data_IF_815582741913
#
_entry.id   IF_815582741913
#
_cell.length_a   1.000
_cell.length_b   1.000
_cell.length_c   1.000
_cell.angle_alpha   90.00
_cell.angle_beta   90.00
_cell.angle_gamma   90.00
#
_symmetry.space_group_name_H-M   'P 1'
#
loop_
_entity.id
_entity.type
_entity.pdbx_description
1 polymer ?
#
# COMPACT_ATOMS: atom_id res chain seq x y z
N UNK A 1 6.41 -3.99 -7.60
CA UNK A 1 7.75 -4.01 -8.11
C UNK A 1 8.42 -2.51 -8.49
N UNK A 2 7.68 -1.50 -9.38
CA UNK A 2 8.30 -0.22 -9.79
C UNK A 2 8.28 0.35 -8.41
N UNK A 3 7.06 0.44 -7.47
CA UNK A 3 7.09 1.54 -6.29
C UNK A 3 7.94 1.00 -5.44
N UNK A 4 8.45 -0.42 -5.01
CA UNK A 4 9.46 -0.59 -4.52
C UNK A 4 10.92 0.17 -4.36
N UNK A 5 11.22 -0.27 -6.15
CA UNK A 5 12.63 -0.15 -6.76
C UNK A 5 12.61 1.86 -6.44
N UNK A 6 11.56 2.31 -6.83
CA UNK A 6 11.84 4.24 -6.84
C UNK A 6 11.28 4.91 -5.49
N UNK A 7 10.70 3.40 -4.13
CA UNK A 7 10.55 4.15 -3.28
C UNK A 7 12.07 3.88 -2.51
N UNK A 8 12.86 2.85 -2.58
CA UNK A 8 14.13 2.88 -2.33
C UNK A 8 15.36 3.86 -2.78
N UNK A 9 15.04 4.39 -3.55
CA UNK A 9 15.58 5.85 -4.30
C UNK A 9 14.93 6.91 -3.68
N UNK A 10 13.90 6.76 -3.16
CA UNK A 10 13.32 8.17 -2.56
C UNK A 10 14.33 9.20 -1.77
N UNK A 11 14.97 9.10 -0.87
CA UNK A 11 16.33 10.17 -0.43
C UNK A 11 16.88 10.86 -1.60
N UNK A 12 17.37 9.59 -2.80
CA UNK A 12 17.96 10.99 -3.71
C UNK A 12 17.46 10.76 -4.75
N UNK A 13 15.82 10.91 -5.08
CA UNK A 13 14.96 11.55 -5.71
C UNK A 13 14.66 13.23 -4.61
N UNK A 14 14.51 13.02 -3.87
CA UNK A 14 14.57 14.29 -2.46
C UNK A 14 15.35 15.19 -2.92
N UNK A 15 16.92 14.08 -2.84
CA UNK A 15 17.96 15.73 -3.02
C UNK A 15 18.18 16.00 -4.58
N UNK A 16 18.03 15.04 -5.48
CA UNK A 16 17.65 15.87 -6.88
C UNK A 16 16.83 16.54 -7.65
N UNK A 17 15.49 16.11 -6.94
CA UNK A 17 14.49 16.81 -7.95
C UNK A 17 13.51 17.64 -7.02
N UNK A 18 13.66 18.12 -5.46
CA UNK A 18 13.39 18.11 -4.59
C UNK A 18 11.62 17.54 -4.27
N UNK A 19 10.84 18.12 -2.90
CA UNK A 19 9.43 17.23 -2.65
C UNK A 19 8.63 18.10 -4.05
N UNK A 20 8.48 19.64 -3.83
CA UNK A 20 7.58 20.26 -4.86
C UNK A 20 7.42 19.26 -6.69
N UNK A 21 8.68 19.79 -6.93
CA UNK A 21 8.39 19.16 -8.51
C UNK A 21 8.37 17.09 -8.07
N UNK A 22 9.62 16.31 -7.45
CA UNK A 22 9.23 15.33 -7.35
C UNK A 22 7.83 14.34 -7.49
N UNK A 23 6.60 15.56 -6.36
CA UNK A 23 5.40 14.75 -6.31
C UNK A 23 4.60 15.29 -7.67
N UNK A 24 4.92 16.75 -8.40
CA UNK A 24 4.41 16.76 -9.78
C UNK A 24 4.61 15.96 -10.32
N UNK A 25 5.74 15.48 -10.55
CA UNK A 25 5.96 14.70 -11.46
C UNK A 25 5.64 13.05 -11.57
N UNK A 26 5.70 12.62 -10.24
CA UNK A 26 4.60 11.66 -10.02
C UNK A 26 3.14 11.82 -10.03
N UNK A 27 2.73 12.70 -10.02
CA UNK A 27 0.97 12.79 -10.51
C UNK A 27 0.77 13.18 -12.13
N UNK A 28 1.77 13.62 -12.49
CA UNK A 28 1.73 13.55 -13.78
C UNK A 28 1.91 12.15 -14.86
N UNK A 29 2.84 11.34 -13.90
CA UNK A 29 3.10 10.15 -14.47
C UNK A 29 1.72 9.39 -14.91
N UNK A 30 1.11 9.55 -13.59
CA UNK A 30 0.32 8.84 -12.88
C UNK A 30 -1.06 9.26 -14.06
N UNK A 31 -1.25 10.35 -14.29
CA UNK A 31 -2.04 10.79 -15.78
C UNK A 31 -2.06 10.54 -16.49
N UNK A 32 -0.71 10.29 -17.30
CA UNK A 32 0.12 9.95 -18.77
C UNK A 32 -0.63 8.12 -18.43
N UNK A 33 0.04 7.62 -17.22
CA UNK A 33 -0.38 6.24 -17.43
C UNK A 33 -1.91 6.06 -17.71
N UNK A 34 -2.81 6.67 -16.71
CA UNK A 34 -4.11 6.46 -16.89
C UNK A 34 -4.53 6.94 -18.29
N UNK A 35 -4.02 8.15 -18.81
CA UNK A 35 -4.81 8.59 -20.32
C UNK A 35 -4.27 7.58 -21.03
N UNK A 36 -2.75 7.29 -21.18
CA UNK A 36 -2.56 6.01 -21.99
C UNK A 36 -3.34 4.53 -22.19
N UNK A 37 -3.83 3.80 -20.84
CA UNK A 37 -4.91 2.92 -20.99
C UNK A 37 -6.09 2.82 -21.76
N UNK A 38 -6.51 4.32 -22.52
CA UNK A 38 -7.73 4.13 -23.24
C UNK A 38 -7.04 3.79 -24.81
N UNK A 39 -5.98 4.35 -25.09
CA UNK A 39 -5.50 3.75 -26.49
C UNK A 39 -4.77 2.53 -26.46
N UNK A 40 -4.61 1.79 -25.28
CA UNK A 40 -3.40 0.50 -25.33
C UNK A 40 -4.33 -0.76 -25.38
N UNK A 41 -3.86 -1.72 -26.39
CA UNK A 41 -4.58 -2.85 -26.98
C UNK A 41 -3.53 -3.88 -26.06
N UNK A 42 -2.30 -4.15 -26.17
CA UNK A 42 -1.57 -5.31 -26.17
C UNK A 42 -1.31 -5.64 -24.46
N UNK A 43 -0.96 -6.84 -24.03
CA UNK A 43 -0.80 -6.74 -22.82
C UNK A 43 0.65 -6.05 -22.74
N UNK A 44 1.92 -5.88 -23.28
CA UNK A 44 3.07 -5.37 -22.77
C UNK A 44 2.73 -3.80 -23.04
N UNK A 45 1.84 -2.95 -23.51
CA UNK A 45 1.61 -1.79 -23.51
C UNK A 45 0.91 -1.64 -21.97
N UNK A 46 -0.07 -2.42 -21.89
CA UNK A 46 -0.77 -2.23 -20.35
C UNK A 46 0.35 -2.38 -19.14
N UNK A 47 1.00 -3.41 -19.22
CA UNK A 47 2.25 -3.64 -18.42
C UNK A 47 3.34 -2.32 -18.40
N UNK A 48 3.27 -1.53 -19.42
CA UNK A 48 4.34 -0.49 -20.01
C UNK A 48 3.56 0.69 -18.71
N UNK A 49 2.17 0.49 -18.73
CA UNK A 49 1.50 1.74 -18.43
C UNK A 49 1.25 1.85 -17.07
N UNK A 50 1.17 0.50 -16.48
CA UNK A 50 1.12 0.18 -14.88
C UNK A 50 2.84 0.28 -14.06
N UNK A 51 3.06 -0.23 -14.89
CA UNK A 51 4.70 0.15 -14.21
C UNK A 51 5.15 1.77 -14.51
N UNK A 52 5.02 2.75 -15.58
CA UNK A 52 4.67 4.04 -15.23
C UNK A 52 3.94 5.04 -14.28
N UNK A 53 2.86 4.22 -14.57
CA UNK A 53 2.06 4.69 -12.88
C UNK A 53 2.29 4.21 -11.63
N UNK A 54 3.04 2.63 -11.67
CA UNK A 54 3.95 2.42 -9.92
C UNK A 54 5.20 3.52 -9.96
N UNK A 55 5.62 4.03 -11.17
CA UNK A 55 6.76 4.92 -10.72
C UNK A 55 6.11 6.31 -10.10
N UNK A 56 4.96 6.99 -10.92
CA UNK A 56 4.41 7.64 -9.98
C UNK A 56 3.78 7.79 -8.82
N UNK A 57 3.19 6.82 -8.35
CA UNK A 57 2.34 6.06 -7.13
C UNK A 57 3.89 6.31 -6.00
N UNK A 58 5.47 5.50 -6.50
CA UNK A 58 6.18 6.05 -5.64
C UNK A 58 6.92 7.10 -5.13
N UNK A 59 7.06 8.07 -6.38
CA UNK A 59 7.47 9.55 -6.32
C UNK A 59 6.31 10.08 -4.89
N UNK A 60 5.05 10.23 -5.59
CA UNK A 60 4.05 10.60 -4.72
C UNK A 60 4.02 9.72 -3.17
N UNK A 61 4.34 8.76 -2.90
CA UNK A 61 4.20 8.27 -1.90
C UNK A 61 5.70 8.09 -0.80
N UNK A 62 6.70 8.44 -1.67
CA UNK A 62 8.21 8.56 -0.78
C UNK A 62 8.13 10.06 -0.21
N UNK A 63 7.76 11.21 -1.37
CA UNK A 63 7.85 12.35 -0.75
C UNK A 63 6.86 13.42 -0.37
N UNK A 64 5.40 13.03 -0.04
CA UNK A 64 4.75 13.57 0.08
C UNK A 64 4.66 13.63 1.55
N UNK A 65 5.08 12.14 2.13
CA UNK A 65 4.51 12.67 3.91
C UNK A 65 6.67 13.75 4.18
N UNK A 66 7.64 13.94 3.44
CA UNK A 66 8.37 14.69 3.99
C UNK A 66 8.42 16.20 3.42
N UNK A 67 7.29 16.16 2.42
CA UNK A 67 6.83 17.83 2.26
C UNK A 67 5.66 18.31 3.66
N UNK A 68 4.80 17.45 3.59
CA UNK A 68 3.89 17.47 5.00
C UNK A 68 4.38 17.91 6.11
N UNK A 69 5.40 16.85 6.72
CA UNK A 69 6.16 17.20 8.12
C UNK A 69 6.89 18.55 7.76
N UNK A 70 7.58 19.05 6.44
CA UNK A 70 8.87 20.31 6.58
C UNK A 70 7.46 21.65 6.37
N UNK A 71 6.39 21.21 6.01
CA UNK A 71 5.43 22.71 5.48
C UNK A 71 5.09 22.97 6.63
N UNK A 72 4.08 21.92 7.50
CA UNK A 72 2.97 21.59 8.53
C UNK A 72 3.38 21.08 9.46
N UNK A 73 4.60 21.36 9.72
CA UNK A 73 4.93 20.20 11.55
C UNK A 73 3.99 20.28 12.35
N UNK A 74 3.32 21.31 12.50
CA UNK A 74 2.19 21.04 13.95
C UNK A 74 1.15 20.24 13.76
N UNK A 75 0.43 19.92 12.02
CA UNK A 75 -0.48 19.14 11.83
C UNK A 75 -0.08 17.91 10.93
N UNK A 76 1.20 17.49 10.87
CA UNK A 76 1.55 16.51 10.10
C UNK A 76 0.95 15.44 10.01
N UNK A 77 0.13 14.91 12.05
CA UNK A 77 -0.31 13.81 11.63
C UNK A 77 -1.72 13.87 11.27
N UNK A 78 -2.42 14.88 11.24
CA UNK A 78 -3.56 15.31 11.13
C UNK A 78 -3.48 15.23 9.12
N UNK A 79 -2.40 15.91 8.31
CA UNK A 79 -2.40 15.57 7.56
C UNK A 79 -2.13 14.56 6.33
N UNK A 80 -0.91 13.95 7.24
CA UNK A 80 -0.76 12.29 7.36
C UNK A 80 -2.17 11.51 7.19
N UNK A 81 -3.14 11.63 8.08
CA UNK A 81 -3.91 11.39 8.39
C UNK A 81 -5.02 11.09 7.10
N UNK A 82 -5.11 12.52 6.69
CA UNK A 82 -5.84 12.84 5.57
C UNK A 82 -5.39 12.15 3.96
N UNK A 83 -4.06 11.90 4.03
CA UNK A 83 -3.52 11.69 2.79
C UNK A 83 -3.49 10.05 2.88
N UNK A 84 -3.13 9.79 4.17
CA UNK A 84 -3.94 7.59 3.79
C UNK A 84 -5.37 7.50 3.52
N UNK A 85 -5.84 8.22 4.27
CA UNK A 85 -7.43 8.35 3.98
C UNK A 85 -7.63 8.26 2.43
N UNK A 86 -7.23 9.43 1.34
CA UNK A 86 -7.10 9.36 -0.04
C UNK A 86 -6.82 8.19 -0.52
N UNK A 87 -5.46 7.59 0.06
CA UNK A 87 -5.50 6.69 -0.63
C UNK A 87 -6.14 5.60 -0.72
N UNK A 88 -6.59 5.20 0.65
CA UNK A 88 -8.08 4.35 0.74
C UNK A 88 -9.15 4.69 -0.20
N UNK A 89 -10.08 5.60 0.06
CA UNK A 89 -11.53 6.45 -0.51
C UNK A 89 -10.79 6.23 -1.61
N UNK A 90 -9.71 6.48 -2.58
CA UNK A 90 -9.74 6.66 -3.81
C UNK A 90 -9.54 5.06 -4.88
N UNK A 91 -9.07 4.38 -3.83
CA UNK A 91 -8.93 2.29 -4.02
C UNK A 91 -10.23 1.90 -3.96
N UNK A 92 -10.80 2.31 -2.85
CA UNK A 92 -12.78 1.74 -2.82
C UNK A 92 -13.49 2.68 -3.91
N UNK A 93 -13.29 3.77 -4.13
CA UNK A 93 -14.53 4.48 -5.41
C UNK A 93 -13.47 3.47 -6.70
N UNK A 94 -11.98 3.90 -6.73
CA UNK A 94 -11.99 2.99 -7.74
C UNK A 94 -12.80 1.11 -8.08
N UNK A 95 -12.25 0.30 -7.45
CA UNK A 95 -13.22 -0.91 -7.00
C UNK A 95 -14.56 -0.89 -7.11
N UNK A 96 -15.69 0.04 -6.69
CA UNK A 96 -17.31 0.42 -6.66
C UNK A 96 -17.02 0.58 -7.76
N UNK A 97 -16.07 1.00 -8.51
CA UNK A 97 -17.25 1.66 -10.06
C UNK A 97 -16.47 1.13 -10.91
N UNK A 98 -15.27 0.18 -10.94
CA UNK A 98 -14.81 -0.79 -11.89
C UNK A 98 -15.92 -1.66 -12.55
N UNK A 99 -16.56 -2.67 -11.97
CA UNK A 99 -17.40 -3.63 -12.77
C UNK A 99 -18.84 -2.88 -13.49
N UNK A 100 -19.60 -1.85 -13.07
CA UNK A 100 -20.42 -0.94 -13.29
C UNK A 100 -19.49 0.06 -14.78
N UNK A 101 -18.74 0.33 -14.78
CA UNK A 101 -17.81 0.98 -15.68
C UNK A 101 -17.50 0.78 -16.70
N UNK A 102 -16.88 -0.81 -16.20
CA UNK A 102 -16.37 -1.60 -17.39
C UNK A 102 -17.70 -1.99 -18.17
N UNK A 103 -18.96 -2.62 -17.73
CA UNK A 103 -20.51 -3.15 -18.24
C UNK A 103 -20.71 -1.70 -19.21
N UNK A 104 -20.34 -0.23 -19.05
CA UNK A 104 -20.97 0.64 -19.23
C UNK A 104 -20.26 1.36 -20.63
N UNK A 105 -18.90 1.70 -20.22
CA UNK A 105 -18.21 2.30 -21.03
C UNK A 105 -16.99 1.60 -21.66
N UNK A 106 -17.48 0.23 -21.18
CA UNK A 106 -15.99 -0.80 -21.77
C UNK A 106 -14.76 -0.79 -20.67
N UNK A 107 -14.00 -1.36 -20.49
CA UNK A 107 -12.74 -1.67 -19.35
C UNK A 107 -11.78 -0.57 -19.96
N UNK A 108 -11.32 -0.08 -21.24
CA UNK A 108 -10.68 1.06 -21.41
C UNK A 108 -10.81 2.42 -20.90
N UNK A 109 -12.03 2.70 -20.84
CA UNK A 109 -12.53 3.99 -20.72
C UNK A 109 -12.98 4.02 -19.15
N UNK A 110 -13.12 2.96 -18.16
CA UNK A 110 -12.96 2.53 -17.44
C UNK A 110 -11.42 2.99 -16.18
N UNK A 111 -10.77 2.26 -17.10
CA UNK A 111 -9.03 2.50 -16.32
C UNK A 111 -9.09 3.81 -16.50
N UNK A 112 -8.90 4.37 -18.12
CA UNK A 112 -9.15 5.53 -18.31
C UNK A 112 -9.28 6.65 -17.08
N UNK A 113 -10.48 6.63 -16.94
CA UNK A 113 -10.98 7.52 -16.39
C UNK A 113 -10.27 8.01 -14.66
N UNK A 114 -9.23 7.41 -14.04
CA UNK A 114 -8.74 8.21 -13.55
C UNK A 114 -7.61 8.89 -13.85
N UNK A 115 -7.63 9.23 -14.98
CA UNK A 115 -6.85 10.40 -15.33
C UNK A 115 -7.74 11.56 -14.25
N UNK A 116 -8.85 11.36 -14.81
CA UNK A 116 -9.75 13.25 -14.61
C UNK A 116 -9.16 13.37 -13.25
N UNK A 117 -9.61 12.84 -12.20
CA UNK A 117 -8.84 13.36 -11.04
C UNK A 117 -6.94 13.41 -10.88
N UNK A 118 -6.73 12.65 -11.53
CA UNK A 118 -5.10 13.14 -11.72
C UNK A 118 -4.73 14.03 -12.34
N UNK A 119 -5.32 14.55 -13.29
CA UNK A 119 -5.52 16.35 -13.72
C UNK A 119 -5.58 16.80 -12.70
N UNK A 120 -6.85 16.69 -12.14
CA UNK A 120 -7.52 18.02 -11.22
C UNK A 120 -6.30 18.29 -9.66
N UNK A 121 -5.62 16.93 -9.43
CA UNK A 121 -4.36 17.09 -8.74
C UNK A 121 -3.50 17.46 -8.98
N UNK A 122 -3.04 17.61 -10.40
CA UNK A 122 -1.84 18.27 -10.54
C UNK A 122 -2.17 20.00 -10.80
N UNK A 123 -3.24 20.31 -11.49
CA UNK A 123 -3.84 21.48 -11.52
C UNK A 123 -3.38 22.15 -9.85
N UNK A 124 -4.71 21.51 -9.21
CA UNK A 124 -4.21 21.85 -7.78
C UNK A 124 -2.61 21.81 -7.07
N UNK A 125 -1.75 20.78 -7.01
CA UNK A 125 -0.91 21.06 -7.22
C UNK A 125 0.21 21.82 -7.22
N UNK A 126 -0.13 22.46 -8.99
CA UNK A 126 0.92 23.52 -9.45
C UNK A 126 0.23 24.89 -9.06
N UNK A 127 -0.62 25.23 -8.76
CA UNK A 127 -1.66 26.48 -7.55
C UNK A 127 -1.16 26.14 -6.65
N UNK A 128 -0.85 25.52 -5.73
CA UNK A 128 -0.76 25.61 -4.28
C UNK A 128 0.60 25.22 -3.76
N UNK A 129 1.39 24.49 -4.37
CA UNK A 129 2.63 23.73 -3.85
C UNK A 129 3.62 24.58 -3.56
N UNK A 130 4.03 25.61 -4.17
CA UNK A 130 5.09 26.48 -4.04
C UNK A 130 6.38 25.84 -4.76
N UNK A 131 7.27 26.97 -4.30
CA UNK A 131 8.68 26.79 -4.82
C UNK A 131 9.45 25.53 -4.27
N UNK A 132 10.18 24.77 -4.61
CA UNK A 132 11.21 23.90 -4.29
C UNK A 132 12.43 24.43 -3.57
N UNK A 133 12.29 24.11 -2.03
CA UNK A 133 13.57 24.60 -1.42
C UNK A 133 14.64 23.35 -1.46
N UNK A 134 15.50 23.96 -1.94
CA UNK A 134 17.21 22.70 -1.57
C UNK A 134 16.83 22.22 -0.29
N UNK A 135 16.72 20.94 -0.47
CA UNK A 135 16.63 19.72 0.52
C UNK A 135 18.28 19.12 0.81
N UNK A 136 19.00 19.63 2.11
CA UNK A 136 20.51 19.45 2.35
C UNK A 136 20.04 17.74 3.60
N UNK A 137 19.70 16.73 3.35
CA UNK A 137 19.66 16.00 3.99
C UNK A 137 20.41 14.75 3.23
N UNK A 138 21.19 13.85 4.38
CA UNK A 138 21.60 12.90 3.67
C UNK A 138 20.80 11.63 3.14
N UNK A 139 21.39 11.25 2.48
CA UNK A 139 20.63 9.91 1.35
C UNK A 139 21.30 8.73 1.70
N UNK A 140 21.00 8.26 3.61
CA UNK A 140 21.20 6.86 3.97
C UNK A 140 20.06 5.98 4.06
N UNK A 141 20.18 5.04 3.65
CA UNK A 141 19.14 3.83 4.15
C UNK A 141 19.87 3.13 4.67
N UNK A 142 19.01 2.59 6.15
CA UNK A 142 19.13 2.12 7.06
C UNK A 142 19.18 0.57 7.01
N UNK A 143 20.00 -0.17 6.00
CA UNK A 143 20.81 -1.37 5.74
C UNK A 143 21.07 -2.41 6.27
N UNK A 144 21.79 -1.43 7.57
CA UNK A 144 22.94 -2.06 8.89
C UNK A 144 22.07 -2.45 10.08
N UNK A 145 20.58 -1.70 9.83
CA UNK A 145 20.10 -1.91 11.42
C UNK A 145 18.98 -3.35 10.94
N UNK A 146 18.88 -3.93 11.99
CA UNK A 146 18.20 -5.23 12.06
C UNK A 146 16.65 -5.01 12.19
N UNK A 147 16.11 -3.60 13.00
CA UNK A 147 14.92 -3.35 13.47
C UNK A 147 14.69 -2.73 12.34
N UNK A 148 14.91 -2.13 11.41
CA UNK A 148 14.86 -1.98 9.53
C UNK A 148 14.08 -2.70 9.10
N UNK A 149 15.24 -3.98 9.33
CA UNK A 149 15.03 -4.76 8.72
C UNK A 149 13.65 -5.61 9.02
N UNK A 150 13.40 -5.96 9.92
CA UNK A 150 12.55 -6.43 10.85
C UNK A 150 11.08 -5.55 10.13
N UNK A 151 11.16 -4.64 10.24
CA UNK A 151 10.08 -3.50 10.21
C UNK A 151 9.85 -4.03 8.39
N UNK A 152 10.40 -3.93 7.61
CA UNK A 152 10.51 -3.70 6.06
C UNK A 152 10.17 -5.55 6.07
N UNK A 153 10.25 -6.82 6.25
CA UNK A 153 9.87 -7.70 6.52
C UNK A 153 8.43 -8.03 6.60
N UNK A 154 8.09 -6.85 7.64
CA UNK A 154 6.57 -6.98 8.70
C UNK A 154 5.84 -6.12 7.59
N UNK A 155 6.46 -5.52 7.15
CA UNK A 155 5.13 -4.61 5.93
C UNK A 155 5.49 -5.12 4.82
N UNK A 156 6.80 -5.91 4.34
CA UNK A 156 6.80 -6.63 2.79
C UNK A 156 5.47 -7.82 3.02
N UNK A 157 5.56 -8.28 3.61
CA UNK A 157 4.61 -10.07 3.84
C UNK A 157 3.05 -9.43 4.62
N UNK A 158 2.58 -8.08 5.01
CA UNK A 158 1.39 -6.97 5.23
C UNK A 158 1.06 -7.03 3.97
N UNK A 159 1.92 -6.38 3.55
CA UNK A 159 1.17 -5.47 2.07
C UNK A 159 0.98 -6.86 1.20
N UNK A 160 2.18 -7.85 1.07
CA UNK A 160 2.16 -9.35 -0.07
C UNK A 160 0.50 -9.77 0.15
N UNK A 161 0.07 -9.88 1.88
CA UNK A 161 -1.45 -9.89 1.68
C UNK A 161 -2.58 -9.04 1.29
N UNK A 162 -1.88 -7.79 0.92
CA UNK A 162 -3.10 -7.19 0.29
C UNK A 162 -2.89 -7.28 -1.46
N UNK A 163 -1.57 -7.42 -1.73
CA UNK A 163 -0.97 -7.63 -3.20
C UNK A 163 -2.00 -8.89 -3.82
N UNK A 164 -1.74 -9.92 -2.80
CA UNK A 164 -2.04 -11.36 -2.84
C UNK A 164 -3.86 -11.33 -3.32
N UNK A 165 -4.56 -10.51 -2.35
CA UNK A 165 -5.99 -10.50 -2.30
C UNK A 165 -6.28 -9.60 -3.34
N UNK A 166 -6.47 -8.90 -3.43
CA UNK A 166 -6.37 -7.75 -4.65
C UNK A 166 -6.06 -8.48 -6.00
N UNK A 167 -5.61 -9.54 -6.44
CA UNK A 167 -4.81 -10.23 -7.48
C UNK A 167 -6.16 -11.44 -7.92
N UNK A 168 -6.08 -11.87 -6.48
CA UNK A 168 -6.42 -13.21 -6.86
C UNK A 168 -7.93 -13.42 -6.19
N UNK A 169 -7.99 -12.41 -5.32
CA UNK A 169 -9.63 -12.83 -4.94
C UNK A 169 -10.54 -13.22 -5.76
N UNK A 170 -11.19 -11.84 -6.89
CA UNK A 170 -11.87 -12.35 -7.82
C UNK A 170 -12.04 -13.53 -9.06
N UNK A 171 -10.71 -13.54 -9.14
CA UNK A 171 -10.56 -14.83 -10.02
C UNK A 171 -10.63 -16.19 -9.27
N UNK A 172 -10.62 -16.05 -8.08
CA UNK A 172 -10.50 -17.29 -7.12
C UNK A 172 -12.29 -17.50 -6.97
N UNK A 173 -12.79 -16.42 -6.97
CA UNK A 173 -14.33 -16.67 -6.59
C UNK A 173 -14.72 -16.94 -8.38
N UNK A 174 -14.41 -16.74 -9.35
CA UNK A 174 -15.23 -17.07 -10.72
C UNK A 174 -14.62 -18.63 -10.64
N UNK A 175 -13.43 -19.21 -10.25
CA UNK A 175 -13.01 -20.41 -9.91
C UNK A 175 -13.98 -21.42 -9.38
N UNK A 176 -14.29 -20.84 -8.44
CA UNK A 176 -15.47 -21.61 -7.42
C UNK A 176 -16.99 -21.20 -7.72
N UNK A 177 -17.53 -20.88 -8.97
CA UNK A 177 -18.67 -20.53 -9.74
C UNK A 177 -19.83 -19.31 -9.53
N UNK A 178 -18.38 -17.96 -9.14
CA UNK A 178 -19.19 -17.25 -9.20
C UNK A 178 -19.29 -16.09 -10.58
N UNK A 179 -20.16 -14.92 -10.94
CA UNK A 179 -19.71 -14.01 -12.25
C UNK A 179 -18.67 -13.56 -11.60
N UNK A 180 -18.40 -12.75 -12.87
CA UNK A 180 -17.00 -12.09 -12.91
C UNK A 180 -17.74 -10.75 -11.87
N UNK A 181 -18.62 -10.28 -12.02
CA UNK A 181 -19.49 -9.19 -11.70
C UNK A 181 -19.51 -8.97 -10.32
N UNK A 182 -19.91 -10.57 -9.71
CA UNK A 182 -20.25 -10.59 -8.38
C UNK A 182 -19.00 -10.50 -7.29
N UNK A 183 -18.03 -11.09 -8.29
CA UNK A 183 -16.79 -11.33 -8.14
C UNK A 183 -15.79 -10.19 -8.03
N UNK A 184 -16.07 -9.15 -8.89
CA UNK A 184 -15.77 -7.75 -8.56
C UNK A 184 -16.37 -6.81 -7.31
N UNK A 185 -18.10 -6.80 -7.08
CA UNK A 185 -18.21 -6.17 -5.86
C UNK A 185 -17.75 -6.55 -4.93
N UNK A 186 -17.64 -8.02 -4.76
CA UNK A 186 -17.13 -8.90 -3.83
C UNK A 186 -16.02 -8.12 -3.09
N UNK A 187 -15.01 -7.50 -4.26
CA UNK A 187 -13.63 -6.97 -4.21
C UNK A 187 -13.94 -5.36 -3.67
N UNK A 188 -15.00 -5.03 -4.13
CA UNK A 188 -15.45 -3.39 -3.84
C UNK A 188 -15.70 -3.22 -2.75
N UNK A 189 -16.35 -4.44 -1.55
CA UNK A 189 -16.96 -4.57 -0.78
C UNK A 189 -15.77 -4.89 0.44
N UNK A 190 -14.97 -5.77 0.31
CA UNK A 190 -13.67 -6.02 0.99
C UNK A 190 -12.80 -4.09 0.60
N UNK A 191 -12.35 -3.79 -0.28
CA UNK A 191 -11.83 -2.55 -0.43
C UNK A 191 -12.55 -1.29 0.64
N UNK A 192 -13.49 -0.97 0.97
CA UNK A 192 -14.34 -0.51 1.66
C UNK A 192 -14.16 -0.72 2.84
N UNK A 193 -14.58 -1.93 3.18
CA UNK A 193 -13.88 -2.54 4.26
C UNK A 193 -12.67 -1.93 5.02
N UNK A 194 -11.60 -1.91 4.09
CA UNK A 194 -10.17 -1.99 4.49
C UNK A 194 -10.08 -0.18 4.55
N UNK A 195 -10.97 0.73 4.11
CA UNK A 195 -11.04 2.26 4.26
C UNK A 195 -11.63 2.23 6.09
N UNK A 196 -12.25 1.41 5.83
CA UNK A 196 -12.81 1.37 7.38
C UNK A 196 -12.27 1.37 8.49
N UNK A 197 -11.23 0.16 8.18
CA UNK A 197 -10.67 -0.36 8.91
C UNK A 197 -9.50 0.49 9.48
N UNK A 198 -8.90 1.40 8.36
CA UNK A 198 -8.00 2.31 7.96
C UNK A 198 -8.31 3.52 9.05
N UNK A 199 -9.52 4.02 8.71
CA UNK A 199 -9.98 5.06 9.43
C UNK A 199 -10.15 5.19 10.50
N UNK A 200 -10.20 3.54 11.05
CA UNK A 200 -10.25 3.11 13.08
C UNK A 200 -9.46 3.21 13.72
N UNK A 201 -8.36 2.68 12.54
CA UNK A 201 -7.23 2.89 13.47
C UNK A 201 -6.10 3.99 13.66
N UNK A 202 -6.47 4.87 12.45
CA UNK A 202 -5.83 6.18 12.70
C UNK A 202 -6.32 7.00 13.58
N UNK A 203 -7.58 7.06 13.97
CA UNK A 203 -8.53 7.60 15.00
C UNK A 203 -8.43 7.35 16.46
N UNK A 204 -8.27 5.79 16.28
CA UNK A 204 -8.14 5.40 17.71
C UNK A 204 -6.50 4.98 18.46
N UNK A 205 -5.54 5.15 17.23
CA UNK A 205 -4.61 4.96 17.76
C UNK A 205 -3.73 5.65 18.77
N UNK A 206 -4.22 6.28 19.07
CA UNK A 206 -3.51 7.47 20.66
C UNK A 206 -3.82 6.45 21.68
N UNK A 207 -5.49 5.98 21.61
CA UNK A 207 -5.50 5.21 22.30
C UNK A 207 -4.89 3.72 23.15
N UNK A 208 -4.23 3.34 22.24
CA UNK A 208 -3.15 2.08 22.43
C UNK A 208 -1.67 2.65 22.79
N UNK A 209 -1.12 3.27 23.53
CA UNK A 209 0.55 3.21 23.68
C UNK A 209 1.46 2.45 23.18
N UNK A 210 1.10 0.73 23.32
CA UNK A 210 1.27 -0.11 22.91
C UNK A 210 0.64 -0.83 21.77
N UNK A 211 1.14 -0.95 20.76
CA UNK A 211 0.97 -1.15 19.47
C UNK A 211 0.49 -2.31 19.31
N UNK A 212 0.80 -3.69 20.42
CA UNK A 212 1.26 -4.68 19.37
C UNK A 212 -0.21 -5.68 19.81
N UNK A 213 -1.04 -5.02 20.84
CA UNK A 213 -2.56 -5.74 20.53
C UNK A 213 -3.59 -5.39 19.50
N UNK A 214 -3.45 -4.05 19.05
CA UNK A 214 -3.59 -4.28 17.73
C UNK A 214 -3.20 -4.65 16.67
N UNK A 215 -1.73 -4.73 16.60
CA UNK A 215 -0.88 -5.93 15.14
C UNK A 215 -1.64 -7.03 15.25
N UNK A 216 -1.89 -7.85 16.63
CA UNK A 216 -1.96 -9.27 16.79
C UNK A 216 -3.88 -9.01 16.57
N UNK A 217 -4.40 -8.43 17.11
CA UNK A 217 -6.21 -8.50 16.42
C UNK A 217 -5.80 -8.68 14.91
N UNK A 218 -5.53 -7.57 14.54
CA UNK A 218 -5.64 -7.17 13.66
C UNK A 218 -5.19 -8.39 12.03
N UNK A 219 -3.97 -9.08 12.29
CA UNK A 219 -3.47 -10.14 11.84
C UNK A 219 -4.73 -11.53 12.33
N UNK A 220 -4.94 -11.79 13.64
CA UNK A 220 -5.98 -12.90 13.69
C UNK A 220 -7.28 -12.49 12.80
N UNK A 221 -7.40 -11.76 12.57
CA UNK A 221 -8.08 -10.66 11.60
C UNK A 221 -7.85 -11.56 10.20
N UNK A 222 -6.98 -10.72 9.47
CA UNK A 222 -6.72 -11.58 8.49
C UNK A 222 -6.46 -12.88 8.14
N UNK A 223 -5.66 -13.75 9.33
CA UNK A 223 -5.71 -15.39 9.13
C UNK A 223 -7.13 -15.88 9.38
N UNK A 224 -8.23 -15.12 9.65
CA UNK A 224 -9.29 -15.90 9.68
C UNK A 224 -10.18 -15.37 8.53
N UNK A 225 -10.28 -14.37 7.73
CA UNK A 225 -10.43 -14.22 6.62
C UNK A 225 -9.69 -15.35 5.75
N UNK A 226 -8.25 -15.49 5.83
CA UNK A 226 -8.09 -16.55 4.75
C UNK A 226 -8.57 -17.66 4.81
N UNK A 227 -8.97 -18.06 6.51
CA UNK A 227 -9.30 -19.67 6.67
C UNK A 227 -10.39 -19.45 6.10
N UNK A 228 -11.42 -18.38 6.13
CA UNK A 228 -12.67 -18.81 5.82
C UNK A 228 -12.76 -18.72 4.39
N UNK A 229 -11.80 -18.34 2.97
CA UNK A 229 -11.60 -18.93 1.92
C UNK A 229 -11.40 -19.79 1.24
N UNK A 230 -10.44 -20.35 2.70
CA UNK A 230 -10.54 -22.12 2.38
C UNK A 230 -11.41 -23.13 2.73
N UNK A 231 -11.87 -22.84 4.03
CA UNK A 231 -12.73 -23.86 4.72
C UNK A 231 -13.88 -23.76 3.86
N UNK A 232 -14.89 -22.42 3.65
CA UNK A 232 -16.43 -22.51 2.90
C UNK A 232 -16.34 -21.65 1.74
N UNK A 233 -15.77 -21.22 1.19
CA UNK A 233 -15.74 -19.89 0.24
C UNK A 233 -17.17 -19.46 -0.18
N UNK A 234 -17.66 -20.03 -0.40
CA UNK A 234 -19.12 -19.91 -0.68
C UNK A 234 -20.25 -19.17 0.04
N UNK A 235 -20.13 -20.01 1.52
CA UNK A 235 -20.51 -19.69 2.49
C UNK A 235 -20.13 -19.00 3.58
N UNK A 236 -19.25 -18.37 3.84
CA UNK A 236 -18.54 -17.55 4.19
C UNK A 236 -17.67 -16.32 3.57
N UNK A 237 -18.29 -16.19 2.61
CA UNK A 237 -17.67 -15.21 1.28
C UNK A 237 -17.87 -13.90 2.12
N UNK A 238 -18.73 -13.54 2.96
CA UNK A 238 -19.10 -12.10 3.16
C UNK A 238 -18.07 -11.98 5.15
N UNK A 239 -18.16 -13.10 5.90
CA UNK A 239 -17.44 -13.34 7.04
C UNK A 239 -16.06 -12.67 6.75
N UNK A 240 -15.10 -13.60 5.37
CA UNK A 240 -14.12 -13.81 5.02
C UNK A 240 -13.26 -12.31 4.57
N UNK A 241 -14.66 -11.56 3.51
CA UNK A 241 -14.72 -10.05 3.42
C UNK A 241 -14.34 -9.42 3.95
N UNK A 242 -15.33 -9.14 4.87
CA UNK A 242 -15.27 -8.30 6.80
C UNK A 242 -13.72 -8.56 7.35
N UNK A 243 -13.47 -9.63 7.57
CA UNK A 243 -12.26 -10.20 8.35
C UNK A 243 -10.83 -10.09 7.77
N UNK A 244 -10.72 -9.88 6.49
CA UNK A 244 -9.71 -10.26 5.36
C UNK A 244 -9.37 -8.21 5.17
N UNK A 245 -10.63 -7.69 4.66
CA UNK A 245 -10.82 -5.76 4.36
C UNK A 245 -10.26 -5.19 5.86
N UNK A 246 -10.93 -5.50 7.12
CA UNK A 246 -10.82 -5.51 8.43
C UNK A 246 -9.09 -5.62 9.01
N UNK A 247 -8.55 -6.83 8.69
CA UNK A 247 -7.40 -7.07 9.06
C UNK A 247 -6.48 -6.18 7.55
N UNK A 248 -6.50 -6.23 6.68
CA UNK A 248 -5.75 -5.80 5.64
C UNK A 248 -5.47 -3.96 5.90
N UNK A 249 -6.61 -3.64 5.97
CA UNK A 249 -6.72 -2.43 6.28
C UNK A 249 -6.79 -1.48 6.92
N UNK A 250 -6.59 -2.09 8.08
CA UNK A 250 -6.13 -1.83 9.47
C UNK A 250 -3.86 -1.81 9.40
N UNK A 251 -3.99 -3.02 8.71
CA UNK A 251 -2.37 -3.61 8.75
C UNK A 251 -1.61 -2.69 8.27
N UNK A 252 -1.63 -1.85 7.21
CA UNK A 252 -1.13 -0.94 6.14
C UNK A 252 -0.77 0.66 6.87
N UNK A 253 -1.48 1.62 7.41
CA UNK A 253 -1.74 2.59 8.47
C UNK A 253 -0.85 1.86 9.72
N UNK A 254 -1.10 1.29 10.58
CA UNK A 254 -0.49 0.24 11.83
C UNK A 254 0.99 0.20 10.87
N UNK A 255 1.37 -0.64 10.07
CA UNK A 255 2.83 -0.99 9.99
C UNK A 255 3.38 0.40 9.86
N UNK A 256 3.06 1.60 8.99
CA UNK A 256 3.34 3.14 8.98
C UNK A 256 3.45 3.47 10.22
N UNK A 257 2.57 3.67 11.08
CA UNK A 257 2.81 4.41 12.61
C UNK A 257 3.59 3.78 13.39
N UNK A 258 3.72 2.38 13.31
CA UNK A 258 5.16 1.63 14.22
C UNK A 258 6.61 1.87 13.85
N UNK A 259 6.71 1.92 12.02
CA UNK A 259 7.78 2.73 11.51
C UNK A 259 8.29 4.02 11.72
N UNK A 260 6.99 4.74 11.82
CA UNK A 260 7.23 5.80 12.32
C UNK A 260 8.24 6.22 13.77
N UNK A 261 7.16 5.56 14.64
CA UNK A 261 7.15 5.37 15.74
C UNK A 261 8.99 4.85 16.76
N UNK A 262 9.39 4.46 15.27
CA UNK A 262 11.10 4.28 15.78
C UNK A 262 12.44 5.10 15.18
N UNK A 263 11.54 6.32 14.39
CA UNK A 263 12.25 7.45 13.69
C UNK A 263 12.93 8.28 14.95
N UNK A 264 14.20 9.06 15.04
CA UNK A 264 14.62 10.20 15.89
C UNK A 264 13.89 11.05 15.34
N UNK A 265 14.04 11.73 13.97
CA UNK A 265 14.11 12.98 13.72
C UNK A 265 13.20 12.99 12.20
N UNK A 266 12.90 13.81 11.67
CA UNK A 266 11.83 13.57 10.22
C UNK A 266 12.55 13.70 9.11
N UNK A 267 14.31 13.35 9.03
CA UNK A 267 14.68 12.83 8.28
C UNK A 267 15.04 11.72 8.20
N UNK A 268 15.44 11.45 9.70
CA UNK A 268 15.55 9.11 10.06
C UNK A 268 13.96 8.84 9.37
N UNK A 269 12.76 9.44 9.70
CA UNK A 269 11.35 9.15 9.08
C UNK A 269 11.76 8.88 7.74
N UNK A 270 11.65 9.42 6.87
CA UNK A 270 11.96 9.77 5.76
C UNK A 270 12.56 8.61 5.28
N UNK A 271 13.87 8.13 5.36
CA UNK A 271 15.02 6.85 5.13
C UNK A 271 14.50 5.86 5.58
N UNK A 272 14.06 5.90 6.74
CA UNK A 272 13.53 4.34 7.53
C UNK A 272 11.93 3.89 6.72
N UNK A 273 11.05 5.22 5.68
CA UNK A 273 9.88 4.65 5.71
C UNK A 273 10.00 3.85 4.13
N UNK A 274 11.15 4.87 3.28
CA UNK A 274 11.96 4.67 2.31
C UNK A 274 12.13 2.88 1.84
N UNK A 275 13.17 2.63 3.39
CA UNK A 275 13.55 1.20 3.11
C UNK A 275 12.74 0.43 3.55
N UNK A 276 12.08 0.70 4.39
CA UNK A 276 10.81 0.06 4.30
C UNK A 276 9.76 -0.38 3.90
N UNK A 277 9.29 0.80 2.79
CA UNK A 277 8.02 0.69 2.04
C UNK A 277 9.21 -0.10 1.03
N UNK A 278 10.39 0.41 0.51
CA UNK A 278 10.98 0.43 -0.66
C UNK A 278 11.28 -1.38 -1.00
N UNK A 279 11.77 -2.35 -0.05
CA UNK A 279 11.91 -3.31 -0.45
C UNK A 279 10.68 -4.24 0.33
N UNK A 280 10.24 -3.71 1.44
CA UNK A 280 8.51 -4.45 1.52
C UNK A 280 7.87 -4.31 0.50
N UNK A 281 7.44 -4.01 -1.06
CA UNK A 281 6.93 -3.83 -1.84
C UNK A 281 7.22 -4.62 -2.89
N UNK A 282 8.99 -4.61 -2.99
CA UNK A 282 9.49 -5.83 -3.87
C UNK A 282 9.20 -7.05 -2.87
N UNK A 283 9.13 -7.19 -1.96
CA UNK A 283 8.42 -8.61 -1.05
C UNK A 283 7.12 -8.35 -1.02
N UNK A 284 5.76 -7.51 -1.17
CA UNK A 284 4.78 -7.77 -1.71
C UNK A 284 4.51 -8.22 -3.03
N UNK A 285 5.10 -7.44 -3.99
CA UNK A 285 5.27 -7.83 -5.13
C UNK A 285 5.43 -9.46 -6.04
N UNK A 286 6.00 -9.90 -5.09
CA UNK A 286 6.50 -11.48 -5.16
C UNK A 286 5.19 -12.41 -4.81
N UNK A 287 4.10 -11.88 -3.89
CA UNK A 287 3.09 -12.69 -3.73
C UNK A 287 1.77 -13.11 -4.46
N UNK A 288 1.55 -12.54 -5.43
CA UNK A 288 0.91 -12.30 -7.03
C UNK A 288 1.48 -13.40 -7.74
N UNK A 289 2.77 -13.16 -8.18
CA UNK A 289 3.86 -13.68 -8.85
C UNK A 289 3.42 -15.51 -8.52
N UNK A 290 3.87 -15.54 -6.93
CA UNK A 290 3.66 -17.06 -6.59
C UNK A 290 2.34 -17.48 -6.57
N UNK A 291 1.30 -16.79 -6.52
CA UNK A 291 -0.01 -17.49 -6.73
C UNK A 291 -0.25 -17.83 -8.13
N UNK A 292 0.02 -16.89 -8.99
CA UNK A 292 -0.13 -17.24 -10.51
C UNK A 292 0.64 -18.50 -10.48
N UNK A 293 1.62 -18.74 -10.29
CA UNK A 293 2.73 -20.09 -10.56
C UNK A 293 2.08 -21.08 -9.75
N UNK A 294 1.48 -20.66 -8.60
CA UNK A 294 0.59 -22.12 -8.09
C UNK A 294 -0.80 -22.35 -8.74
N UNK A 295 -1.05 -21.19 -9.38
CA UNK A 295 -2.73 -21.85 -9.78
C UNK A 295 -2.51 -22.03 -10.66
N UNK A 296 -0.88 -21.96 -12.12
CA UNK A 296 -0.99 -22.56 -13.61
C UNK A 296 -0.53 -23.94 -13.02
N UNK A 297 -0.08 -24.32 -11.77
CA UNK A 297 0.48 -25.77 -12.02
C UNK A 297 -0.41 -26.52 -10.73
N UNK A 298 -0.98 -26.14 -10.41
CA UNK A 298 -1.49 -27.08 -8.81
C UNK A 298 -2.97 -26.68 -9.77
N UNK A 299 -3.39 -25.83 -10.43
CA UNK A 299 -5.12 -25.53 -10.90
C UNK A 299 -5.83 -25.27 -9.56
N UNK A 300 -4.91 -24.41 -8.54
CA UNK A 300 -5.68 -24.37 -7.27
C UNK A 300 -4.69 -22.79 -6.65
N UNK A 301 -6.23 -21.75 -6.10
CA UNK A 301 -5.33 -20.72 -5.35
C UNK A 301 -5.74 -20.66 -3.42
N UNK A 302 -6.00 -22.41 -3.53
CA UNK A 302 -6.01 -22.35 -2.30
C UNK A 302 -4.66 -22.31 -1.28
N UNK A 303 -3.49 -23.17 -2.39
CA UNK A 303 -2.19 -22.91 -1.60
C UNK A 303 -1.90 -21.72 -1.56
N UNK A 304 -2.00 -20.36 -2.59
CA UNK A 304 -1.66 -19.71 -1.98
C UNK A 304 -2.19 -18.63 -0.91
N UNK A 305 -3.70 -18.95 -0.43
CA UNK A 305 -4.24 -18.61 0.60
C UNK A 305 -3.34 -19.65 2.00
N UNK A 306 -3.45 -20.48 2.14
CA UNK A 306 -2.46 -21.17 3.12
C UNK A 306 -0.79 -20.90 2.87
N UNK A 307 -0.40 -20.41 2.05
CA UNK A 307 1.15 -19.77 1.97
C UNK A 307 0.64 -18.44 2.72
N UNK A 308 0.43 -18.00 2.11
CA UNK A 308 -0.15 -16.45 3.33
C UNK A 308 -1.18 -16.80 4.50
N UNK A 309 -1.38 -17.45 5.01
CA UNK A 309 -1.75 -17.85 6.64
C UNK A 309 -0.71 -18.11 6.89
N UNK A 310 0.24 -19.01 6.41
CA UNK A 310 1.61 -19.11 7.37
C UNK A 310 2.65 -17.51 7.02
N UNK A 311 2.99 -16.62 6.15
CA UNK A 311 3.20 -15.42 6.39
C UNK A 311 2.83 -14.83 7.23
N UNK A 312 0.95 -14.85 7.51
CA UNK A 312 0.43 -14.00 8.41
C UNK A 312 1.28 -14.49 9.53
N UNK A 313 0.91 -15.88 10.31
CA UNK A 313 1.56 -16.33 11.40
C UNK A 313 2.94 -15.82 12.03
N UNK A 314 3.71 -15.62 10.66
CA UNK A 314 5.45 -15.00 11.37
C UNK A 314 5.11 -13.67 11.18
N UNK A 315 4.51 -12.83 10.67
CA UNK A 315 3.90 -12.12 11.66
C UNK A 315 3.33 -11.67 12.69
N UNK A 316 2.86 -13.13 12.99
CA UNK A 316 2.22 -12.53 14.69
C UNK A 316 3.67 -13.02 15.58
N UNK A 317 4.24 -13.60 14.89
CA UNK A 317 5.67 -13.88 15.96
C UNK A 317 6.62 -12.59 15.86
N UNK A 318 6.32 -11.83 14.53
CA UNK A 318 6.95 -10.94 14.24
C UNK A 318 6.57 -9.71 15.50
N UNK A 319 5.22 -10.06 15.84
CA UNK A 319 4.75 -8.75 16.03
C UNK A 319 5.47 -8.31 17.87
N UNK A 320 5.73 -9.62 18.21
CA UNK A 320 5.77 -10.11 19.74
C UNK A 320 8.16 -8.95 19.62
N UNK A 321 8.39 -8.34 19.22
CA UNK A 321 9.76 -8.19 18.56
C UNK A 321 9.69 -6.20 18.50
N UNK A 322 8.22 -6.06 18.15
CA UNK A 322 8.02 -4.24 18.03
C UNK A 322 7.83 -3.84 19.52
N UNK A 323 8.81 -3.86 20.54
CA UNK A 323 8.26 -3.87 21.74
C UNK A 323 8.50 -1.45 21.46
N UNK A 324 7.24 -1.26 21.97
CA UNK A 324 8.11 0.24 22.39
C UNK A 324 8.86 0.63 22.98
N UNK A 325 9.40 -0.46 24.21
CA UNK A 325 10.66 0.35 24.84
C UNK A 325 11.72 -0.32 24.25
N UNK A 326 12.38 -0.66 23.19
CA UNK A 326 13.37 -1.03 22.21
C UNK A 326 13.85 0.56 22.26
N UNK A 327 13.79 1.81 22.46
CA UNK A 327 14.53 2.93 22.03
C UNK A 327 15.84 3.12 22.19
N UNK A 328 16.59 2.10 21.78
CA UNK A 328 17.46 2.49 20.76
C UNK A 328 17.26 3.31 19.52
N UNK A 329 17.16 4.65 19.47
CA UNK A 329 16.57 5.19 18.65
C UNK A 329 17.71 4.42 17.15
N UNK A 330 16.82 4.35 15.75
CA UNK A 330 17.93 3.78 15.13
C UNK A 330 18.60 5.00 14.64
N UNK A 331 19.74 4.96 14.86
CA UNK A 331 21.41 5.80 14.45
C UNK A 331 21.70 5.53 13.22
N UNK A 332 21.44 6.58 12.27
CA UNK A 332 21.52 6.68 10.97
C UNK A 332 23.04 7.41 10.79
N UNK A 333 23.67 6.58 9.58
CA UNK A 333 24.66 6.95 9.62
C UNK A 333 25.35 8.76 9.30
N UNK A 334 24.10 9.57 9.20
CA UNK A 334 24.05 11.15 9.35
C UNK A 334 24.02 11.52 10.71
N UNK A 335 23.94 10.65 11.84
CA UNK A 335 23.70 11.00 13.29
C UNK A 335 25.06 10.40 13.74
N UNK A 336 26.44 10.62 13.08
CA UNK A 336 27.32 10.91 13.77
C UNK A 336 28.72 11.13 12.82
#
# INVERSE_FOLDING_TARGET
MMMGLFALAGPWLLRIVGEVTGVGIGITLIALSCTARIYVDSAGSIIATAMLGGIGIAFIQALMPAFIKRTHPESAGMLMGLFTTGIMGGAAFAAATAAPGAAFFGWKLTLGFAALPAVLALVAWVLAAGRTAPYSASASLPYRNAQAWLLLVFFGIGTGAYTLVLAWLPPFYVQVGWTAADSGYLLGALTLTEVIAGLLVSSLIHRFPDRRLLLILVILLLISGLTCLIAAPNQLALIAIVCLGMGIGALFPLTLIVTLDHASSPESASELLAFVQGGGYIIAATMPVIAGFLRDHLSSLYWAWGLMIIGSVVLLALSAFLHPNSHRPIKLASDT
#
